data_IF_106176915362
#
_entry.id   IF_106176915362
#
_cell.length_a   1.000
_cell.length_b   1.000
_cell.length_c   1.000
_cell.angle_alpha   90.00
_cell.angle_beta   90.00
_cell.angle_gamma   90.00
#
_symmetry.space_group_name_H-M   'P 1'
#
loop_
_entity.id
_entity.type
_entity.pdbx_description
1 polymer ?
#
# COMPACT_ATOMS: atom_id res chain seq x y z
N UNK A 1 13.72 -2.06 46.42
CA UNK A 1 13.74 -2.52 45.19
C UNK A 1 14.08 -1.72 43.98
N UNK A 2 14.82 -2.02 43.30
CA UNK A 2 16.25 -1.71 42.55
C UNK A 2 15.88 -0.27 41.40
N UNK A 3 15.83 0.64 40.91
CA UNK A 3 15.46 1.26 40.30
C UNK A 3 16.53 1.00 38.99
N UNK A 4 17.74 0.36 39.39
CA UNK A 4 18.63 -0.25 38.12
C UNK A 4 18.05 -1.84 37.76
N UNK A 5 17.33 -2.61 37.85
CA UNK A 5 17.00 -3.50 37.03
C UNK A 5 15.53 -3.03 35.98
N UNK A 6 14.95 -1.52 36.83
CA UNK A 6 14.12 -1.57 35.48
C UNK A 6 14.66 -0.60 34.20
N UNK A 7 15.65 0.02 34.33
CA UNK A 7 16.48 0.15 32.96
C UNK A 7 16.85 -0.59 32.21
N UNK A 8 17.85 -1.87 33.12
CA UNK A 8 18.42 -2.57 32.32
C UNK A 8 17.48 -3.43 31.36
N UNK A 9 16.16 -3.87 32.25
CA UNK A 9 14.92 -4.60 31.20
C UNK A 9 14.58 -3.73 30.18
N UNK A 10 14.32 -2.38 30.28
CA UNK A 10 13.82 -1.20 29.14
C UNK A 10 15.21 -1.60 27.87
N UNK A 11 16.62 -1.07 28.37
CA UNK A 11 17.35 -1.20 27.37
C UNK A 11 17.75 -2.47 26.50
N UNK A 12 17.30 -3.47 27.08
CA UNK A 12 17.07 -5.09 26.31
C UNK A 12 15.97 -4.81 25.27
N UNK A 13 14.61 -4.87 25.99
CA UNK A 13 14.29 -4.60 24.98
C UNK A 13 14.32 -3.49 23.50
N UNK A 14 14.67 -2.53 24.22
CA UNK A 14 14.61 -1.45 22.73
C UNK A 14 15.81 -2.07 22.07
N UNK A 15 16.59 -2.50 22.17
CA UNK A 15 18.14 -2.99 21.43
C UNK A 15 17.51 -3.90 20.78
N UNK A 16 16.59 -5.02 21.08
CA UNK A 16 15.90 -6.20 20.25
C UNK A 16 15.02 -5.77 19.10
N UNK A 17 14.16 -4.43 19.57
CA UNK A 17 13.08 -4.10 18.54
C UNK A 17 14.14 -3.25 17.30
N UNK A 18 15.33 -2.15 18.03
CA UNK A 18 16.12 -1.38 16.59
C UNK A 18 16.93 -2.60 15.86
N UNK A 19 17.43 -3.87 15.92
CA UNK A 19 17.79 -4.95 15.84
C UNK A 19 16.25 -5.28 14.54
N UNK A 20 15.32 -5.53 15.03
CA UNK A 20 14.32 -5.91 14.46
C UNK A 20 13.73 -5.45 13.09
N UNK A 21 14.07 -3.90 13.31
CA UNK A 21 13.82 -3.24 12.60
C UNK A 21 14.75 -2.42 11.16
N UNK A 22 15.85 -2.95 11.31
CA UNK A 22 17.23 -2.85 10.69
C UNK A 22 16.99 -4.28 9.74
N UNK A 23 16.55 -5.33 10.61
CA UNK A 23 16.36 -6.69 9.51
C UNK A 23 15.06 -6.50 8.87
N UNK A 24 13.94 -5.78 9.19
CA UNK A 24 12.86 -5.45 8.38
C UNK A 24 12.93 -4.53 7.40
N UNK A 25 13.77 -3.59 7.58
CA UNK A 25 14.62 -2.81 6.17
C UNK A 25 15.55 -3.50 5.00
N UNK A 26 16.29 -4.36 5.91
CA UNK A 26 17.04 -5.17 4.99
C UNK A 26 16.14 -6.52 4.35
N UNK A 27 15.45 -7.17 4.37
CA UNK A 27 15.05 -7.99 4.30
C UNK A 27 13.62 -7.20 3.07
N UNK A 28 13.44 -6.30 3.21
CA UNK A 28 12.48 -5.60 2.29
C UNK A 28 12.90 -5.01 1.07
N UNK A 29 14.58 -4.45 1.51
CA UNK A 29 15.29 -4.18 0.39
C UNK A 29 15.89 -5.61 -0.74
N UNK A 30 16.09 -6.78 -0.29
CA UNK A 30 16.60 -7.75 -0.45
C UNK A 30 15.21 -8.15 -1.50
N UNK A 31 13.91 -8.01 -1.17
CA UNK A 31 13.05 -8.52 -1.64
C UNK A 31 12.92 -7.73 -2.95
N UNK A 32 12.83 -6.29 -2.91
CA UNK A 32 12.52 -5.91 -4.22
C UNK A 32 14.12 -5.59 -5.17
N UNK A 33 15.00 -6.18 -4.60
CA UNK A 33 16.23 -6.04 -5.77
C UNK A 33 15.89 -7.57 -6.29
N UNK A 34 15.45 -8.63 -5.29
CA UNK A 34 14.79 -9.67 -6.48
C UNK A 34 13.63 -9.78 -7.11
N UNK A 35 13.02 -9.23 -6.43
CA UNK A 35 12.01 -8.75 -7.82
C UNK A 35 12.10 -7.99 -8.83
N UNK A 36 12.35 -7.21 -8.55
CA UNK A 36 13.33 -5.94 -9.89
C UNK A 36 13.93 -7.33 -10.58
N UNK A 37 15.28 -7.90 -10.29
CA UNK A 37 15.70 -9.61 -11.22
C UNK A 37 14.25 -10.39 -11.25
N UNK A 38 13.21 -10.52 -11.10
CA UNK A 38 12.22 -11.46 -11.53
C UNK A 38 12.28 -12.68 -11.01
N UNK A 39 13.10 -12.19 -10.06
CA UNK A 39 13.50 -13.78 -9.17
C UNK A 39 12.41 -13.90 -8.10
N UNK A 40 10.75 -13.99 -8.26
CA UNK A 40 9.82 -14.24 -7.22
C UNK A 40 9.64 -14.67 -6.39
N UNK A 41 10.39 -16.03 -6.66
CA UNK A 41 10.25 -17.02 -5.60
C UNK A 41 11.02 -16.55 -4.39
N UNK A 42 12.16 -15.96 -4.49
CA UNK A 42 12.80 -15.44 -3.65
C UNK A 42 12.46 -13.97 -2.62
N UNK A 43 11.59 -13.00 -3.62
CA UNK A 43 11.11 -11.75 -3.32
C UNK A 43 9.65 -11.65 -1.88
N UNK A 44 8.88 -13.28 -2.98
CA UNK A 44 8.29 -13.84 -2.06
C UNK A 44 8.57 -14.18 -0.33
N UNK A 45 9.77 -14.76 -0.44
CA UNK A 45 10.21 -15.36 0.89
C UNK A 45 10.37 -14.01 1.57
N UNK A 46 11.39 -13.01 0.88
CA UNK A 46 11.87 -12.06 1.79
C UNK A 46 10.97 -10.97 2.12
N UNK A 47 9.95 -10.88 1.52
CA UNK A 47 8.68 -10.07 1.70
C UNK A 47 7.53 -11.23 3.12
N UNK A 48 7.65 -12.24 2.81
CA UNK A 48 6.95 -12.93 4.25
C UNK A 48 7.65 -12.37 5.12
N UNK A 49 9.03 -13.13 5.32
CA UNK A 49 9.68 -12.80 6.48
C UNK A 49 9.51 -11.22 6.94
N UNK A 50 10.15 -10.19 5.92
CA UNK A 50 9.54 -8.94 6.41
C UNK A 50 7.89 -8.56 7.02
N UNK A 51 6.89 -9.26 6.67
CA UNK A 51 6.23 -9.25 6.86
C UNK A 51 5.72 -9.77 8.58
N UNK A 52 6.43 -11.04 8.67
CA UNK A 52 6.70 -11.48 9.97
C UNK A 52 7.42 -10.71 10.87
N UNK A 53 8.26 -10.08 11.01
CA UNK A 53 8.71 -8.50 11.44
C UNK A 53 8.25 -7.49 11.80
N UNK A 54 7.35 -7.07 10.97
CA UNK A 54 6.44 -6.22 11.21
C UNK A 54 5.44 -6.19 12.32
N UNK A 55 4.77 -7.47 12.07
CA UNK A 55 3.54 -8.23 12.38
C UNK A 55 4.37 -8.51 14.17
N UNK A 56 5.57 -8.73 14.28
CA UNK A 56 6.23 -8.57 15.54
C UNK A 56 6.29 -7.26 16.30
N UNK A 57 6.74 -6.23 15.67
CA UNK A 57 6.52 -4.97 15.87
C UNK A 57 5.42 -4.01 16.18
N UNK A 58 4.67 -5.23 15.49
CA UNK A 58 3.54 -4.50 15.79
C UNK A 58 2.56 -4.96 16.59
N UNK A 59 2.67 -4.31 18.06
CA UNK A 59 1.71 -5.45 19.25
C UNK A 59 0.20 -4.84 19.12
N UNK A 60 -0.59 -5.88 19.70
CA UNK A 60 -2.06 -5.95 19.25
C UNK A 60 -3.16 -4.86 19.82
N UNK A 61 -2.03 -4.25 21.03
CA UNK A 61 -2.66 -2.85 21.68
C UNK A 61 -3.00 -1.46 20.64
N UNK A 62 -1.79 -1.65 19.66
CA UNK A 62 -2.11 -0.30 18.96
C UNK A 62 -3.33 -0.34 17.94
N UNK A 63 -4.08 -1.21 17.42
CA UNK A 63 -5.11 -0.91 16.74
C UNK A 63 -5.80 -0.10 16.92
N UNK A 64 -5.84 0.32 18.02
CA UNK A 64 -7.13 1.53 18.68
C UNK A 64 -6.34 2.70 18.18
N UNK A 65 -6.20 3.43 17.33
CA UNK A 65 -5.58 5.24 17.27
C UNK A 65 -4.17 5.04 17.56
N UNK A 66 -3.10 4.80 17.09
CA UNK A 66 -1.91 4.85 17.23
C UNK A 66 -1.50 6.02 18.04
N UNK A 67 -1.18 5.21 19.52
CA UNK A 67 -0.85 6.33 20.92
C UNK A 67 0.52 7.09 20.79
N UNK A 68 1.22 6.63 20.35
CA UNK A 68 2.75 7.36 19.74
C UNK A 68 3.20 6.81 18.03
N UNK A 69 4.31 7.88 18.56
CA UNK A 69 4.78 7.98 16.71
C UNK A 69 6.11 6.95 16.58
N UNK A 70 6.10 5.90 17.29
CA UNK A 70 6.49 4.59 17.09
C UNK A 70 5.66 3.64 16.88
N UNK A 71 4.53 3.39 17.43
CA UNK A 71 2.99 2.79 16.67
C UNK A 71 3.02 2.84 15.77
N UNK A 72 2.64 4.17 15.24
CA UNK A 72 2.23 4.93 13.45
C UNK A 72 3.64 4.57 12.68
N UNK A 73 4.71 3.90 13.00
CA UNK A 73 5.76 3.89 11.93
C UNK A 73 5.72 2.14 12.04
N UNK A 74 5.57 1.41 13.11
CA UNK A 74 5.49 0.11 13.18
C UNK A 74 4.35 -0.36 12.52
N UNK A 75 3.08 0.35 12.05
CA UNK A 75 1.66 0.68 11.55
C UNK A 75 2.09 0.28 9.83
N UNK A 76 3.12 1.52 9.78
CA UNK A 76 3.23 2.01 8.54
C UNK A 76 4.68 1.17 7.65
N UNK A 77 5.17 0.43 8.44
CA UNK A 77 5.88 -0.85 8.35
C UNK A 77 4.82 -2.24 7.77
N UNK A 78 4.34 -2.37 8.74
CA UNK A 78 3.05 -3.46 8.13
C UNK A 78 2.07 -3.33 7.30
N UNK A 79 1.98 -2.32 6.75
CA UNK A 79 0.73 -1.96 5.95
C UNK A 79 1.54 -1.98 4.58
N UNK A 80 3.02 -1.57 4.81
CA UNK A 80 3.91 -1.24 3.71
C UNK A 80 4.25 -3.07 2.73
N UNK A 81 4.66 -3.79 4.43
CA UNK A 81 4.77 -5.23 4.21
C UNK A 81 3.62 -5.70 3.26
N UNK A 82 2.59 -5.88 4.07
CA UNK A 82 1.43 -6.39 3.08
C UNK A 82 0.94 -5.79 1.72
N UNK A 83 1.10 -4.94 1.73
CA UNK A 83 0.78 -4.18 0.10
C UNK A 83 1.42 -4.69 -0.81
N UNK A 84 3.20 -4.72 -0.46
CA UNK A 84 4.31 -5.11 -1.26
C UNK A 84 3.74 -6.85 -1.71
N UNK A 85 3.56 -7.57 -0.32
CA UNK A 85 3.40 -8.82 -0.82
C UNK A 85 2.24 -9.44 -1.66
N UNK A 86 1.11 -8.58 -1.34
CA UNK A 86 -0.53 -8.23 -2.27
C UNK A 86 -0.10 -8.09 -3.18
N UNK A 87 1.01 -6.86 -4.17
CA UNK A 87 1.13 -6.64 -5.36
C UNK A 87 2.15 -7.89 -5.77
N UNK A 88 3.34 -8.86 -5.01
CA UNK A 88 3.84 -10.07 -5.55
C UNK A 88 2.52 -10.73 -5.91
N UNK A 89 1.90 -10.93 -5.37
CA UNK A 89 0.61 -12.33 -5.34
C UNK A 89 -0.39 -11.84 -6.53
N UNK A 90 -0.65 -10.59 -6.57
CA UNK A 90 -1.26 -9.93 -7.71
C UNK A 90 -0.65 -10.33 -9.08
N UNK A 91 0.59 -10.17 -9.07
CA UNK A 91 1.16 -10.61 -10.36
C UNK A 91 1.77 -12.02 -10.51
N UNK A 92 1.73 -12.64 -9.76
CA UNK A 92 1.72 -13.97 -9.85
C UNK A 92 0.44 -14.91 -10.21
N UNK A 93 -0.59 -14.07 -10.29
CA UNK A 93 -1.93 -14.42 -10.56
C UNK A 93 -2.31 -15.04 -9.40
N UNK A 94 -1.74 -14.92 -7.78
CA UNK A 94 -2.51 -15.53 -6.93
C UNK A 94 -3.65 -14.54 -6.42
N UNK A 95 -4.42 -14.33 -7.20
CA UNK A 95 -5.68 -13.00 -6.35
C UNK A 95 -6.18 -13.26 -5.05
N UNK A 96 -6.83 -14.56 -5.15
CA UNK A 96 -7.12 -14.72 -3.64
C UNK A 96 -6.43 -14.36 -2.55
N UNK A 97 -4.55 -14.82 -2.66
CA UNK A 97 -3.83 -14.12 -1.48
C UNK A 97 -3.50 -12.53 -1.70
N UNK A 98 -3.64 -12.10 -2.91
CA UNK A 98 -3.36 -10.40 -2.97
C UNK A 98 -4.74 -9.60 -2.03
N UNK A 99 -5.85 -10.56 -2.78
CA UNK A 99 -7.13 -9.82 -1.89
C UNK A 99 -7.01 -9.78 -0.69
N UNK A 100 -6.69 -10.47 0.21
CA UNK A 100 -6.61 -11.27 1.85
C UNK A 100 -5.37 -9.96 2.03
N UNK A 101 -4.15 -9.88 1.31
CA UNK A 101 -3.47 -9.00 1.83
C UNK A 101 -3.66 -7.69 1.86
N UNK A 102 -4.32 -7.22 0.73
CA UNK A 102 -4.74 -5.78 0.46
C UNK A 102 -6.04 -5.05 1.08
N UNK A 103 -6.98 -6.44 1.70
CA UNK A 103 -7.89 -6.16 2.70
C UNK A 103 -7.89 -5.76 3.52
N UNK A 104 -6.91 -6.92 4.31
CA UNK A 104 -6.15 -6.44 5.88
C UNK A 104 -5.33 -4.95 5.76
N UNK A 105 -4.69 -4.90 4.41
CA UNK A 105 -3.98 -3.50 4.98
C UNK A 105 -4.90 -2.41 4.89
N UNK A 106 -5.93 -2.89 4.34
CA UNK A 106 -7.29 -1.26 3.94
C UNK A 106 -7.55 -1.06 5.45
N UNK A 107 -8.52 -2.54 6.11
CA UNK A 107 -8.75 -1.67 7.56
C UNK A 107 -7.88 -1.33 7.82
N UNK A 108 -6.67 -1.89 7.78
CA UNK A 108 -5.66 -1.03 8.93
C UNK A 108 -5.28 0.12 9.22
N UNK A 109 -5.33 0.41 7.74
CA UNK A 109 -5.34 1.91 6.86
C UNK A 109 -6.77 2.57 7.27
N UNK A 110 -7.79 2.60 7.32
CA UNK A 110 -8.68 2.73 7.76
C UNK A 110 -9.42 3.12 8.83
N UNK A 111 -8.59 2.11 10.12
CA UNK A 111 -8.09 2.52 11.84
C UNK A 111 -7.19 3.58 11.86
N UNK A 112 -6.46 3.56 11.03
CA UNK A 112 -5.36 4.33 11.53
C UNK A 112 -5.35 6.25 11.07
N UNK A 113 -5.99 6.14 9.89
CA UNK A 113 -5.92 7.03 9.18
C UNK A 113 -7.43 7.78 9.03
N UNK A 114 -8.48 6.98 8.64
CA UNK A 114 -9.80 7.65 8.45
C UNK A 114 -9.87 6.57 7.12
N UNK A 115 -11.29 6.68 6.30
CA UNK A 115 -11.96 6.39 4.99
C UNK A 115 -11.07 7.89 4.45
N UNK A 116 -11.34 8.68 4.49
CA UNK A 116 -10.51 10.04 3.68
C UNK A 116 -9.55 10.47 3.97
N UNK A 117 -8.43 9.52 3.97
CA UNK A 117 -6.70 9.56 3.94
C UNK A 117 -6.18 9.34 2.35
N UNK A 118 -5.05 9.90 2.06
CA UNK A 118 -3.85 9.76 0.68
C UNK A 118 -3.99 8.05 0.77
N UNK A 119 -2.90 7.58 1.76
CA UNK A 119 -2.98 6.44 2.10
C UNK A 119 -3.85 5.00 1.57
N UNK A 120 -5.03 5.47 2.20
CA UNK A 120 -6.16 4.20 1.94
C UNK A 120 -6.76 4.71 0.61
N UNK A 121 -6.55 5.60 -0.07
CA UNK A 121 -6.67 6.24 -2.27
C UNK A 121 -6.03 4.83 -2.73
N UNK A 122 -4.48 4.75 -1.95
CA UNK A 122 -3.08 4.32 -2.70
C UNK A 122 -3.69 2.79 -2.73
N UNK A 123 -4.17 2.12 -1.22
CA UNK A 123 -5.07 0.61 -1.17
C UNK A 123 -6.11 0.51 -1.94
N UNK A 124 -6.53 1.09 -2.06
CA UNK A 124 -8.37 1.28 -3.03
C UNK A 124 -7.48 1.22 -4.67
N UNK A 125 -6.70 2.07 -4.80
CA UNK A 125 -6.31 2.13 -6.34
C UNK A 125 -5.71 0.10 -6.45
N UNK A 126 -5.10 -0.33 -6.02
CA UNK A 126 -4.46 -1.22 -5.67
C UNK A 126 -5.31 -2.74 -6.01
N UNK A 127 -6.73 -2.32 -5.00
CA UNK A 127 -7.87 -3.40 -4.78
C UNK A 127 -8.59 -3.50 -6.36
N UNK A 128 -8.63 -2.16 -6.68
CA UNK A 128 -9.20 -1.68 -8.02
C UNK A 128 -8.79 -2.45 -9.10
N UNK A 129 -7.54 -2.14 -8.99
CA UNK A 129 -6.51 -3.12 -10.37
C UNK A 129 -6.68 -4.63 -10.04
N UNK A 130 -6.75 -5.12 -8.86
CA UNK A 130 -6.97 -6.83 -8.50
C UNK A 130 -8.43 -7.03 -8.83
N UNK A 131 -9.15 -6.59 -8.61
CA UNK A 131 -10.67 -6.67 -9.05
C UNK A 131 -10.43 -6.57 -10.62
N UNK A 132 -10.05 -5.76 -11.51
CA UNK A 132 -10.33 -5.80 -12.98
C UNK A 132 -9.32 -7.04 -13.35
N UNK A 133 -8.68 -7.78 -12.27
CA UNK A 133 -7.67 -9.12 -12.97
C UNK A 133 -8.50 -10.15 -12.76
N UNK A 134 -9.69 -10.16 -11.26
CA UNK A 134 -10.61 -10.96 -11.24
C UNK A 134 -11.71 -10.42 -11.75
N UNK A 135 -11.79 -9.96 -13.24
CA UNK A 135 -13.07 -9.65 -13.97
C UNK A 135 -14.13 -8.96 -13.23
N UNK A 136 -14.06 -8.26 -12.13
CA UNK A 136 -15.36 -7.95 -11.30
C UNK A 136 -15.11 -6.83 -11.48
N UNK A 137 -15.82 -5.76 -12.83
CA UNK A 137 -15.95 -4.45 -13.23
C UNK A 137 -16.35 -3.71 -12.10
N UNK A 138 -17.58 -3.94 -11.65
CA UNK A 138 -18.22 -2.88 -10.90
C UNK A 138 -17.55 -2.88 -9.61
N UNK A 139 -16.84 -4.09 -8.96
CA UNK A 139 -16.59 -3.26 -7.78
C UNK A 139 -14.93 -2.36 -7.79
N UNK A 140 -14.42 -2.97 -9.12
CA UNK A 140 -13.55 -2.19 -9.64
C UNK A 140 -13.23 -0.54 -9.98
N UNK A 141 -14.83 -0.41 -10.78
CA UNK A 141 -15.20 1.05 -10.37
C UNK A 141 -15.18 1.51 -9.51
N UNK A 142 -16.03 0.92 -8.64
CA UNK A 142 -16.15 1.94 -7.07
C UNK A 142 -15.22 2.26 -6.60
N UNK A 143 -13.92 1.17 -6.86
CA UNK A 143 -12.68 1.88 -6.21
C UNK A 143 -11.87 2.72 -6.46
N UNK A 144 -11.90 2.51 -7.88
CA UNK A 144 -11.31 3.58 -8.52
C UNK A 144 -11.87 4.89 -8.33
N UNK A 145 -13.35 5.01 -8.62
CA UNK A 145 -14.13 6.41 -8.33
C UNK A 145 -13.20 6.62 -6.72
N UNK A 146 -14.17 5.93 -5.37
CA UNK A 146 -13.49 6.34 -4.51
C UNK A 146 -11.60 7.00 -3.91
N UNK A 147 -11.38 6.45 -5.08
CA UNK A 147 -9.79 6.37 -4.81
C UNK A 147 -9.75 7.82 -5.37
N UNK A 148 -9.84 8.04 -6.74
CA UNK A 148 -9.65 9.36 -7.45
C UNK A 148 -10.36 10.67 -6.31
N UNK A 149 -11.49 10.17 -5.63
CA UNK A 149 -11.96 10.84 -5.00
C UNK A 149 -11.47 11.94 -4.09
N UNK A 150 -10.84 11.25 -3.05
CA UNK A 150 -9.80 10.95 -2.00
C UNK A 150 -8.55 12.00 -2.62
N UNK A 151 -8.08 11.48 -3.39
CA UNK A 151 -7.11 12.21 -4.07
C UNK A 151 -6.66 13.43 -4.76
N UNK A 152 -8.21 13.55 -5.27
CA UNK A 152 -8.94 14.91 -5.55
C UNK A 152 -9.45 15.78 -5.11
N UNK A 153 -9.84 15.37 -4.02
CA UNK A 153 -9.76 16.49 -2.65
C UNK A 153 -8.70 16.81 -1.88
N UNK A 154 -7.72 15.92 -1.90
CA UNK A 154 -6.46 16.27 -1.06
C UNK A 154 -5.32 16.70 -2.05
N UNK A 155 -5.26 16.88 -3.39
CA UNK A 155 -3.99 16.96 -4.09
C UNK A 155 -4.61 17.91 -5.14
N UNK A 156 -6.10 18.26 -5.23
CA UNK A 156 -6.40 18.73 -6.36
C UNK A 156 -6.34 18.16 -7.63
N UNK A 157 -7.71 18.70 -8.57
CA UNK A 157 -7.92 17.94 -9.55
C UNK A 157 -6.64 18.00 -11.08
N UNK A 158 -5.64 18.57 -11.01
CA UNK A 158 -4.61 18.16 -11.65
C UNK A 158 -3.29 17.70 -11.43
N UNK A 159 -3.37 17.08 -10.19
CA UNK A 159 -2.29 16.30 -9.32
C UNK A 159 -1.33 15.20 -10.28
N UNK A 160 -0.13 15.80 -10.02
CA UNK A 160 0.44 14.38 -10.91
C UNK A 160 0.48 12.66 -10.60
N UNK A 161 -0.35 12.82 -9.01
CA UNK A 161 -0.58 11.36 -8.45
C UNK A 161 -1.74 10.50 -9.37
N UNK A 162 -2.98 11.69 -9.57
CA UNK A 162 -3.68 11.41 -10.26
C UNK A 162 -3.81 10.00 -11.39
N UNK A 163 -2.82 10.45 -12.40
CA UNK A 163 -2.54 10.24 -13.33
C UNK A 163 -1.76 8.01 -13.43
N UNK A 164 -1.83 7.62 -12.49
CA UNK A 164 -1.57 5.92 -12.47
C UNK A 164 -3.23 6.03 -11.78
N UNK A 165 -4.08 6.49 -11.55
CA UNK A 165 -5.38 6.05 -11.28
C UNK A 165 -5.96 5.85 -12.55
N UNK A 166 -6.27 7.02 -13.18
CA UNK A 166 -6.75 7.80 -14.17
C UNK A 166 -6.55 6.35 -15.76
N UNK A 167 -5.08 6.48 -15.29
CA UNK A 167 -4.41 5.21 -16.59
C UNK A 167 -5.18 3.69 -16.57
N UNK A 168 -5.19 3.42 -15.34
CA UNK A 168 -5.41 2.07 -14.84
C UNK A 168 -6.96 1.70 -15.33
N UNK A 169 -8.02 3.31 -14.89
CA UNK A 169 -9.21 3.13 -15.23
C UNK A 169 -9.61 3.08 -16.39
N UNK A 170 -9.17 4.12 -17.16
CA UNK A 170 -9.11 4.18 -18.81
C UNK A 170 -9.24 2.82 -19.25
N UNK A 171 -8.02 1.88 -18.91
CA UNK A 171 -7.60 0.27 -19.32
C UNK A 171 -8.90 -0.20 -18.91
N UNK A 172 -9.56 -0.14 -17.91
CA UNK A 172 -10.88 -1.17 -17.18
C UNK A 172 -11.71 -0.70 -18.50
N UNK A 173 -12.23 0.65 -18.18
CA UNK A 173 -13.40 1.38 -19.03
C UNK A 173 -13.08 0.60 -20.44
N UNK A 174 -11.82 0.60 -21.28
CA UNK A 174 -12.01 0.13 -22.78
C UNK A 174 -11.98 -1.55 -22.76
N UNK A 175 -11.93 -1.78 -21.69
CA UNK A 175 -11.98 -4.05 -21.47
C UNK A 175 -13.64 -3.97 -21.37
N UNK A 176 -14.35 -3.03 -21.03
CA UNK A 176 -16.06 -2.91 -20.74
C UNK A 176 -16.64 -2.15 -22.20
N UNK A 177 -16.17 -1.33 -23.07
CA UNK A 177 -16.42 -0.65 -24.12
C UNK A 177 -16.84 0.21 -23.59
N UNK A 178 -16.55 0.94 -22.80
CA UNK A 178 -16.94 2.11 -22.10
C UNK A 178 -15.91 3.71 -22.82
N UNK A 179 -15.97 3.61 -24.00
CA UNK A 179 -14.54 3.69 -25.03
C UNK A 179 -14.93 5.57 -24.54
N UNK A 180 -16.17 6.12 -24.91
CA UNK A 180 -16.21 7.70 -24.80
C UNK A 180 -15.56 7.90 -23.51
N UNK A 181 -15.81 7.20 -22.52
CA UNK A 181 -15.36 7.39 -20.70
C UNK A 181 -14.00 7.05 -20.47
N UNK A 182 -13.67 6.06 -21.27
CA UNK A 182 -12.17 5.74 -21.19
C UNK A 182 -11.47 6.88 -21.70
N UNK A 183 -11.52 7.66 -22.92
CA UNK A 183 -11.14 8.89 -23.64
C UNK A 183 -10.84 9.59 -22.75
N UNK A 184 -12.19 10.34 -22.09
CA UNK A 184 -12.07 11.16 -20.77
C UNK A 184 -11.14 11.26 -19.97
N UNK A 185 -10.41 9.75 -19.33
CA UNK A 185 -9.69 9.75 -18.64
C UNK A 185 -8.33 9.86 -19.00
N UNK A 186 -8.66 9.20 -20.35
CA UNK A 186 -7.29 9.49 -20.82
C UNK A 186 -6.55 10.77 -21.40
N UNK A 187 -7.53 11.98 -21.92
CA UNK A 187 -7.72 13.08 -21.40
C UNK A 187 -6.87 13.81 -20.45
N UNK A 188 -7.82 13.84 -19.53
CA UNK A 188 -7.63 14.28 -18.38
C UNK A 188 -6.19 13.82 -17.64
N UNK A 189 -5.85 12.52 -18.35
CA UNK A 189 -3.83 11.95 -17.83
C UNK A 189 -3.35 13.14 -18.43
N UNK A 190 -3.43 13.40 -20.08
CA UNK A 190 -2.41 13.64 -20.99
C UNK A 190 -2.46 15.58 -20.65
N UNK A 191 -3.13 16.11 -20.28
CA UNK A 191 -3.41 17.62 -19.34
C UNK A 191 -2.42 17.61 -18.51
N UNK A 192 -2.67 16.12 -17.58
CA UNK A 192 -1.64 16.38 -16.06
C UNK A 192 -0.52 16.25 -16.51
N UNK A 193 -0.09 15.45 -17.49
CA UNK A 193 1.40 15.34 -18.03
C UNK A 193 1.68 16.45 -18.53
N UNK A 194 1.11 17.37 -19.83
CA UNK A 194 1.55 18.83 -19.92
C UNK A 194 1.91 19.87 -18.55
N UNK A 195 1.08 19.88 -18.24
CA UNK A 195 1.26 21.01 -17.12
C UNK A 195 2.51 20.58 -15.73
N UNK A 196 2.37 18.97 -15.48
CA UNK A 196 3.91 18.67 -15.23
C UNK A 196 5.24 19.30 -15.61
N UNK A 197 5.08 19.22 -17.51
CA UNK A 197 6.20 18.82 -18.38
C UNK A 197 6.70 20.68 -18.65
N UNK A 198 5.11 21.48 -17.78
CA UNK A 198 5.76 22.99 -18.37
C UNK A 198 5.89 23.30 -16.88
N UNK A 199 5.84 22.80 -15.88
CA UNK A 199 6.50 23.05 -14.36
C UNK A 199 7.40 22.64 -13.77
N UNK A 200 8.65 21.90 -14.81
CA UNK A 200 10.35 21.82 -14.87
C UNK A 200 11.10 22.44 -15.58
#
# INVERSE_FOLDING_TARGET
>A
MDASESQVVVSSSSRGRDADIVSWQALSEEAYKAFERKRYVQAEERFQDALKLAEGLTTAKHAAKAASPEDRQDFERLTKSLNNLAALYHLQGKYEMAEAMYDRCLDLKLDLYGDDHLEVAVNLHNLAALQCAKLRWEKAEILYTRALEIREKHLGNEHADLMPILKNYAIMLRKIKRDDEAQAMEERKSRIESLVAAAK
#
